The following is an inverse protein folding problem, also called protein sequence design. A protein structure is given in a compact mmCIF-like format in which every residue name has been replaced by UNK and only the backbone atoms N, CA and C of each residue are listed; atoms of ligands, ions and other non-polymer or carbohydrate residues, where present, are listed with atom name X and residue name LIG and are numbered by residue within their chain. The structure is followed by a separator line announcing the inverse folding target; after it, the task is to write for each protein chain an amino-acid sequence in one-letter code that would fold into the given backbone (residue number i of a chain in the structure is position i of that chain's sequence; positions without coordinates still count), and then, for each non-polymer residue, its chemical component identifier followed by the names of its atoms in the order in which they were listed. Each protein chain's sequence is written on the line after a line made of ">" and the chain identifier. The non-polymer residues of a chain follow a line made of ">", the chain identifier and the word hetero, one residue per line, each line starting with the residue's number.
data_IF_850823924778
#
_entry.id   IF_850823924778
#
_cell.length_a   1.000
_cell.length_b   1.000
_cell.length_c   1.000
_cell.angle_alpha   90.00
_cell.angle_beta   90.00
_cell.angle_gamma   90.00
#
_symmetry.space_group_name_H-M   'P 1'
#
loop_
_entity.id
_entity.type
_entity.pdbx_description
1 polymer ?
#
# COMPACT_ATOMS: atom_id res chain seq x y z
N UNK A 1 -4.00 -2.83 10.43
CA UNK A 1 -4.87 -3.00 11.49
C UNK A 1 -6.23 -4.00 10.59
N UNK A 2 -7.06 -4.98 11.26
CA UNK A 2 -8.34 -5.30 10.30
C UNK A 2 -9.47 -3.62 10.43
N UNK A 3 -9.77 -3.71 9.43
CA UNK A 3 -11.02 -2.54 9.42
C UNK A 3 -12.36 -2.72 10.43
N UNK A 4 -12.19 -3.71 11.15
CA UNK A 4 -12.74 -4.31 12.38
C UNK A 4 -12.51 -3.18 13.67
N UNK A 5 -11.24 -3.69 13.50
CA UNK A 5 -10.43 -2.30 14.85
C UNK A 5 -10.99 -0.87 14.44
N UNK A 6 -10.69 -0.35 13.37
CA UNK A 6 -10.94 1.17 12.99
C UNK A 6 -12.22 1.26 13.46
N UNK A 7 -13.32 0.71 12.80
CA UNK A 7 -14.70 0.51 13.04
C UNK A 7 -15.00 0.74 14.58
N UNK A 8 -14.40 -0.50 15.19
CA UNK A 8 -14.72 -0.39 16.85
C UNK A 8 -13.91 1.08 17.51
N UNK A 9 -12.74 1.41 17.43
CA UNK A 9 -12.53 2.12 17.62
C UNK A 9 -12.94 3.91 17.43
N UNK A 10 -13.78 4.01 16.27
CA UNK A 10 -15.16 4.99 16.25
C UNK A 10 -15.66 4.90 16.49
N UNK A 11 -16.46 4.20 17.06
CA UNK A 11 -17.81 3.57 18.32
C UNK A 11 -17.39 3.64 19.71
N UNK A 12 -16.03 3.64 19.85
CA UNK A 12 -15.88 3.95 21.12
C UNK A 12 -15.63 5.69 21.12
N UNK A 13 -14.92 6.09 20.58
CA UNK A 13 -14.72 7.46 20.35
C UNK A 13 -16.42 7.83 20.27
N UNK A 14 -17.18 7.81 19.93
CA UNK A 14 -18.38 8.27 19.75
C UNK A 14 -19.11 8.01 21.32
N UNK A 15 -18.42 7.18 21.84
CA UNK A 15 -19.24 7.44 23.00
C UNK A 15 -19.22 8.04 24.57
N UNK A 16 -18.09 8.94 23.60
CA UNK A 16 -17.46 9.99 24.42
C UNK A 16 -18.56 10.96 24.67
N UNK A 17 -19.41 11.28 24.02
CA UNK A 17 -20.24 12.16 23.70
C UNK A 17 -21.62 11.56 24.35
N UNK A 18 -22.11 12.98 25.34
CA UNK A 18 -23.21 12.31 26.20
C UNK A 18 -24.32 12.34 25.24
N UNK A 19 -24.46 13.36 24.08
CA UNK A 19 -25.47 13.62 23.15
C UNK A 19 -26.01 12.00 22.60
N UNK A 20 -24.88 11.33 22.17
CA UNK A 20 -24.80 9.87 21.35
C UNK A 20 -25.25 8.77 22.04
N UNK A 21 -25.04 8.69 23.58
CA UNK A 21 -25.12 7.77 24.71
C UNK A 21 -26.87 7.84 24.47
N UNK A 22 -27.12 9.12 24.71
CA UNK A 22 -29.11 9.30 25.18
C UNK A 22 -29.89 9.48 24.02
N UNK A 23 -28.90 9.28 22.88
CA UNK A 23 -30.08 9.04 21.83
C UNK A 23 -30.09 7.85 21.73
N UNK A 24 -28.97 6.94 21.95
CA UNK A 24 -28.49 5.19 21.95
C UNK A 24 -29.66 4.73 22.44
N UNK A 25 -29.92 5.24 23.84
CA UNK A 25 -30.99 4.51 24.77
C UNK A 25 -32.37 5.19 24.99
N UNK A 26 -32.78 5.89 23.98
CA UNK A 26 -33.44 6.04 23.19
C UNK A 26 -33.99 5.79 21.74
N UNK A 27 -33.46 4.80 21.65
CA UNK A 27 -33.23 3.58 20.24
C UNK A 27 -32.90 4.20 18.76
N UNK A 28 -32.11 5.34 19.17
CA UNK A 28 -31.10 5.61 18.09
C UNK A 28 -30.25 6.03 18.14
N UNK A 29 -29.23 4.32 17.82
CA UNK A 29 -27.68 4.38 17.51
C UNK A 29 -26.93 5.15 16.35
N UNK A 30 -28.00 5.97 15.64
CA UNK A 30 -26.74 6.50 14.38
C UNK A 30 -25.78 7.08 14.58
N UNK A 31 -25.23 7.92 16.11
CA UNK A 31 -23.84 8.26 16.02
C UNK A 31 -22.80 7.16 16.18
N UNK A 32 -23.58 5.95 16.65
CA UNK A 32 -22.19 5.09 17.03
C UNK A 32 -21.80 4.31 15.04
N UNK A 33 -22.58 4.05 14.60
CA UNK A 33 -22.90 3.97 13.80
C UNK A 33 -22.00 4.95 12.52
N UNK A 34 -22.33 6.23 12.77
CA UNK A 34 -21.46 6.97 11.90
C UNK A 34 -19.95 7.18 12.70
N UNK A 35 -20.07 6.95 14.01
CA UNK A 35 -18.44 7.10 14.67
C UNK A 35 -17.37 5.81 14.22
N UNK A 36 -18.28 4.72 13.75
CA UNK A 36 -17.59 3.48 13.15
C UNK A 36 -17.34 4.03 11.68
N UNK A 37 -18.23 4.19 11.19
CA UNK A 37 -18.22 4.54 9.57
C UNK A 37 -16.97 5.60 9.27
N UNK A 38 -16.70 6.24 9.99
CA UNK A 38 -15.55 7.34 10.22
C UNK A 38 -14.41 6.73 10.73
N UNK A 39 -14.48 5.75 11.47
CA UNK A 39 -13.29 5.58 11.66
C UNK A 39 -12.50 4.61 10.62
N UNK A 40 -13.12 4.01 9.68
CA UNK A 40 -12.91 3.11 8.56
C UNK A 40 -12.54 3.91 7.51
N UNK A 41 -13.37 5.46 7.59
CA UNK A 41 -12.77 6.39 6.32
C UNK A 41 -11.44 6.69 5.95
N UNK A 42 -10.40 6.54 6.99
CA UNK A 42 -9.15 6.82 6.35
C UNK A 42 -8.29 5.87 5.80
N UNK A 43 -8.40 4.65 5.92
CA UNK A 43 -8.37 3.88 5.21
C UNK A 43 -9.22 3.34 3.57
N UNK A 44 -10.35 3.73 3.80
CA UNK A 44 -11.44 3.64 2.64
C UNK A 44 -10.28 4.78 1.63
N UNK A 45 -10.49 6.18 2.17
CA UNK A 45 -9.48 7.34 1.42
C UNK A 45 -8.22 6.83 0.91
N UNK A 46 -7.47 6.16 1.89
CA UNK A 46 -6.43 5.57 1.16
C UNK A 46 -6.37 4.71 0.26
N UNK A 47 -6.85 3.65 0.08
CA UNK A 47 -7.59 2.46 -0.95
C UNK A 47 -7.87 2.82 -2.21
N UNK A 48 -8.88 3.64 -1.75
CA UNK A 48 -9.74 3.78 -3.47
C UNK A 48 -9.48 5.13 -4.06
N UNK A 49 -8.61 6.54 -2.97
CA UNK A 49 -8.45 7.53 -3.38
C UNK A 49 -7.12 7.68 -4.15
N UNK A 50 -6.43 7.02 -3.56
CA UNK A 50 -4.55 7.10 -4.08
C UNK A 50 -4.19 7.62 -5.47
N UNK A 51 -5.09 6.62 -6.09
CA UNK A 51 -4.64 6.58 -7.80
C UNK A 51 -5.19 7.91 -7.90
N UNK A 52 -5.64 8.59 -7.60
CA UNK A 52 -6.01 10.55 -8.32
C UNK A 52 -4.69 10.97 -7.79
N UNK A 53 -4.26 10.88 -7.06
CA UNK A 53 -3.46 11.79 -6.57
C UNK A 53 -1.74 11.16 -6.83
N UNK A 54 -1.60 10.26 -7.03
CA UNK A 54 -0.46 9.74 -7.67
C UNK A 54 -0.25 9.08 -9.05
N UNK A 55 0.35 9.99 -9.85
CA UNK A 55 0.55 9.01 -11.07
C UNK A 55 1.67 8.60 -10.75
N UNK A 56 1.68 7.07 -11.84
CA UNK A 56 3.13 5.72 -11.59
C UNK A 56 3.06 5.86 -13.33
N UNK A 57 5.04 6.12 -12.99
CA UNK A 57 5.36 6.19 -14.74
C UNK A 57 5.58 4.47 -15.28
N UNK A 58 5.68 3.74 -14.43
CA UNK A 58 5.42 2.30 -14.55
C UNK A 58 4.82 1.13 -13.44
N UNK A 59 3.79 0.65 -13.72
CA UNK A 59 3.01 -0.39 -13.54
C UNK A 59 3.68 -1.71 -13.49
N UNK A 60 4.33 -2.49 -12.63
CA UNK A 60 5.00 -3.91 -12.89
C UNK A 60 3.77 -4.68 -12.40
N UNK A 61 2.56 -5.36 -13.22
CA UNK A 61 1.44 -5.91 -12.97
C UNK A 61 1.71 -7.86 -13.93
N UNK A 62 2.28 -8.51 -12.43
CA UNK A 62 2.09 -10.08 -13.33
C UNK A 62 0.84 -10.59 -13.43
N UNK A 63 0.99 -11.48 -14.41
CA UNK A 63 -0.25 -12.16 -14.80
C UNK A 63 -0.71 -13.08 -13.37
N UNK A 64 -1.94 -12.60 -12.88
CA UNK A 64 -2.63 -13.60 -12.06
C UNK A 64 -2.60 -15.00 -12.63
N UNK A 65 -3.03 -15.25 -13.47
CA UNK A 65 -2.86 -16.48 -14.06
C UNK A 65 -1.81 -17.10 -14.01
N UNK A 66 -0.51 -16.68 -14.81
CA UNK A 66 0.96 -17.47 -14.80
C UNK A 66 1.37 -16.33 -14.20
N UNK A 67 1.71 -16.34 -12.84
CA UNK A 67 2.76 -15.47 -12.08
C UNK A 67 4.55 -16.01 -12.72
N UNK A 68 5.06 -14.81 -12.83
CA UNK A 68 6.14 -15.32 -13.39
C UNK A 68 7.20 -14.15 -12.86
N UNK A 69 8.55 -14.30 -11.59
CA UNK A 69 9.31 -13.53 -11.02
C UNK A 69 10.03 -12.82 -12.10
N UNK A 70 10.30 -13.47 -12.75
CA UNK A 70 11.78 -12.80 -14.21
C UNK A 70 10.66 -11.55 -14.89
N UNK A 71 9.42 -11.94 -15.16
CA UNK A 71 8.71 -10.65 -15.80
C UNK A 71 8.96 -9.10 -14.83
N UNK A 72 8.68 -10.10 -13.20
CA UNK A 72 8.76 -8.64 -12.19
C UNK A 72 10.07 -8.42 -12.48
N UNK A 73 11.47 -9.33 -12.53
CA UNK A 73 12.88 -8.45 -12.45
C UNK A 73 12.74 -8.17 -13.46
N UNK A 74 12.63 -7.78 -14.87
CA UNK A 74 12.87 -7.38 -16.17
C UNK A 74 11.94 -6.46 -16.13
N UNK A 75 10.96 -5.84 -15.63
CA UNK A 75 10.29 -5.31 -16.07
C UNK A 75 10.74 -4.13 -14.50
N UNK A 76 11.22 -4.41 -13.30
CA UNK A 76 12.33 -3.69 -12.41
C UNK A 76 13.31 -3.09 -13.03
N UNK A 77 14.07 -3.84 -13.63
CA UNK A 77 15.00 -3.43 -14.35
C UNK A 77 15.20 -2.28 -15.64
N UNK A 78 14.03 -2.39 -16.27
CA UNK A 78 13.63 -1.54 -17.55
C UNK A 78 13.03 0.17 -17.05
N UNK A 79 12.56 -0.09 -15.43
CA UNK A 79 12.49 1.01 -15.03
C UNK A 79 13.92 1.85 -14.28
N UNK A 80 14.25 1.00 -13.74
CA UNK A 80 16.04 1.51 -13.33
C UNK A 80 16.63 1.66 -15.04
N UNK A 81 16.77 1.48 -16.17
CA UNK A 81 17.37 1.74 -17.09
C UNK A 81 16.65 2.94 -17.49
N UNK A 82 14.72 2.93 -17.69
CA UNK A 82 14.28 4.78 -17.98
C UNK A 82 15.09 5.93 -16.70
N UNK A 83 15.20 5.32 -15.68
CA UNK A 83 15.38 6.59 -14.73
C UNK A 83 16.42 7.03 -15.00
N UNK A 84 17.56 6.11 -15.32
CA UNK A 84 19.28 6.47 -15.86
C UNK A 84 19.29 6.99 -17.21
N UNK A 85 18.58 6.78 -18.07
CA UNK A 85 18.65 7.06 -19.99
C UNK A 85 17.47 8.69 -19.55
N UNK A 86 16.78 8.82 -19.44
CA UNK A 86 16.01 10.06 -19.44
C UNK A 86 16.20 10.91 -18.10
N UNK A 87 17.00 10.40 -17.23
CA UNK A 87 17.71 11.44 -16.64
C UNK A 87 16.74 12.16 -15.27
N UNK A 88 15.52 11.44 -14.95
CA UNK A 88 14.66 12.00 -14.54
C UNK A 88 13.62 10.96 -13.20
N UNK A 89 13.00 11.51 -12.28
CA UNK A 89 12.35 10.57 -11.22
C UNK A 89 11.43 9.80 -12.08
N UNK A 90 11.59 8.35 -11.59
CA UNK A 90 10.41 7.40 -11.98
C UNK A 90 9.55 6.87 -10.95
N UNK A 91 8.59 7.09 -10.90
CA UNK A 91 7.64 6.34 -10.31
C UNK A 91 7.13 4.84 -10.26
N UNK A 92 7.90 3.79 -9.40
CA UNK A 92 7.47 2.33 -9.96
C UNK A 92 5.91 1.72 -8.78
N UNK A 93 5.24 1.36 -9.41
CA UNK A 93 4.20 0.38 -8.79
C UNK A 93 4.37 -0.85 -8.64
N UNK A 94 4.88 -1.46 -7.61
CA UNK A 94 4.76 -2.90 -7.47
C UNK A 94 3.11 -3.78 -7.29
N UNK A 95 2.43 -4.34 -8.30
CA UNK A 95 1.07 -4.38 -8.14
C UNK A 95 1.41 -5.98 -7.40
N UNK A 96 0.27 -6.05 -6.61
CA UNK A 96 0.23 -7.25 -5.90
C UNK A 96 -0.99 -8.39 -6.55
N UNK A 97 -0.23 -9.78 -6.69
CA UNK A 97 -0.90 -10.90 -7.30
C UNK A 97 -1.93 -11.33 -6.44
N UNK A 98 -3.19 -11.34 -7.18
CA UNK A 98 -4.08 -11.26 -6.43
C UNK A 98 -4.71 -12.99 -7.59
N UNK A 99 -4.12 -14.11 -6.87
CA UNK A 99 -5.06 -15.23 -7.37
C UNK A 99 -6.40 -15.83 -7.40
N UNK A 100 -7.59 -15.21 -6.19
CA UNK A 100 -8.93 -15.51 -6.49
C UNK A 100 -9.25 -14.67 -5.26
N UNK A 101 -10.84 -14.90 -5.17
CA UNK A 101 -11.07 -14.08 -3.87
C UNK A 101 -10.27 -13.46 -2.63
N UNK A 102 -10.04 -14.70 -1.89
CA UNK A 102 -9.28 -14.39 -0.36
C UNK A 102 -8.02 -15.12 -0.79
N UNK A 103 -7.15 -15.46 -1.95
CA UNK A 103 -5.90 -15.65 -2.01
C UNK A 103 -5.05 -14.60 -2.90
N UNK A 104 -3.58 -14.66 -2.17
CA UNK A 104 -2.50 -14.06 -2.88
C UNK A 104 -1.37 -15.04 -2.65
N UNK A 105 -0.50 -14.17 -3.90
CA UNK A 105 0.90 -14.37 -3.99
C UNK A 105 1.60 -13.32 -3.56
N UNK A 106 2.07 -13.90 -2.86
CA UNK A 106 3.42 -12.83 -1.88
C UNK A 106 4.84 -12.88 -2.55
N UNK A 107 5.22 -11.77 -2.60
CA UNK A 107 6.92 -11.78 -3.79
C UNK A 107 7.54 -10.68 -2.79
N UNK A 108 8.84 -10.85 -3.43
CA UNK A 108 9.40 -10.00 -2.73
C UNK A 108 10.84 -9.18 -3.80
N UNK A 109 11.17 -7.89 -3.81
CA UNK A 109 11.80 -7.69 -4.67
C UNK A 109 13.23 -7.24 -3.76
N UNK A 110 14.80 -7.87 -3.95
CA UNK A 110 15.74 -7.41 -3.29
C UNK A 110 16.75 -6.82 -4.35
N UNK A 111 17.52 -5.99 -4.38
CA UNK A 111 18.49 -5.32 -5.06
C UNK A 111 19.72 -5.28 -4.48
N UNK A 112 20.69 -6.02 -5.30
CA UNK A 112 22.48 -6.92 -5.17
C UNK A 112 23.06 -5.31 -6.07
N UNK A 113 23.21 -5.01 -5.30
CA UNK A 113 24.30 -3.33 -5.82
C UNK A 113 25.93 -4.55 -6.22
N UNK A 114 26.63 -5.40 -5.50
CA UNK A 114 27.58 -6.15 -5.51
C UNK A 114 27.63 -6.58 -6.90
N UNK A 115 26.15 -7.38 -7.07
CA UNK A 115 26.09 -7.78 -8.81
C UNK A 115 25.38 -7.33 -9.70
N UNK A 116 24.92 -5.63 -8.81
CA UNK A 116 24.49 -4.92 -10.52
C UNK A 116 23.02 -5.51 -10.70
N UNK A 117 22.31 -6.18 -10.09
CA UNK A 117 20.97 -6.88 -10.57
C UNK A 117 20.07 -6.75 -9.16
N UNK A 118 18.86 -7.32 -9.95
CA UNK A 118 17.36 -7.00 -9.50
C UNK A 118 16.99 -8.83 -9.26
N UNK A 119 17.18 -9.18 -7.85
CA UNK A 119 16.47 -10.32 -7.40
C UNK A 119 14.58 -10.40 -6.21
N UNK A 120 14.42 -10.98 -7.96
CA UNK A 120 12.56 -11.51 -7.46
C UNK A 120 12.62 -12.41 -7.02
N UNK A 121 11.77 -12.74 -5.58
CA UNK A 121 11.24 -13.78 -5.47
C UNK A 121 10.27 -14.27 -4.89
N UNK A 122 9.61 -15.34 -5.38
CA UNK A 122 7.90 -15.67 -4.50
C UNK A 122 8.06 -16.38 -3.49
N UNK A 123 6.87 -15.93 -2.79
CA UNK A 123 6.81 -16.54 -1.43
C UNK A 123 5.68 -17.54 -1.12
N UNK A 124 5.48 -17.68 -0.22
CA UNK A 124 4.21 -18.57 -0.12
C UNK A 124 2.82 -18.10 -0.79
N UNK A 125 1.69 -18.47 -1.34
CA UNK A 125 0.52 -18.56 -1.18
C UNK A 125 -0.16 -17.85 -0.11
N UNK A 126 -0.95 -16.89 0.44
CA UNK A 126 -1.62 -16.70 1.31
C UNK A 126 -3.04 -16.46 1.05
N UNK A 127 -3.72 -16.55 2.29
CA UNK A 127 -5.35 -15.91 2.58
C UNK A 127 -5.24 -14.59 3.15
N UNK A 128 -6.24 -13.88 2.66
CA UNK A 128 -6.79 -12.61 3.16
C UNK A 128 -6.13 -12.08 4.46
N UNK A 129 -6.12 -13.13 5.32
CA UNK A 129 -5.58 -13.21 7.09
C UNK A 129 -4.00 -13.09 6.52
N UNK A 130 -3.37 -13.33 5.49
CA UNK A 130 -2.29 -13.05 5.71
C UNK A 130 -1.26 -14.72 6.48
N UNK A 131 -2.11 -15.65 5.94
CA UNK A 131 -2.00 -17.04 7.18
C UNK A 131 -2.12 -17.89 5.62
N UNK A 132 0.06 -18.47 5.50
CA UNK A 132 0.40 -18.96 4.49
C UNK A 132 -0.68 -20.45 4.21
N UNK A 133 -0.58 -20.52 3.06
CA UNK A 133 -1.66 -21.77 2.60
C UNK A 133 -1.46 -23.15 2.53
N UNK A 134 -1.88 -24.06 3.30
CA UNK A 134 -0.80 -25.15 3.49
C UNK A 134 0.04 -25.73 2.11
N UNK A 135 1.14 -26.56 2.45
CA UNK A 135 1.89 -26.96 0.97
C UNK A 135 2.31 -25.72 -0.37
N UNK A 136 2.09 -24.71 0.24
CA UNK A 136 2.45 -23.40 -0.71
C UNK A 136 3.61 -22.87 -0.28
N UNK A 137 4.53 -23.08 1.38
CA UNK A 137 5.49 -22.69 2.09
C UNK A 137 6.83 -23.40 1.41
N UNK A 138 6.80 -24.79 0.86
CA UNK A 138 8.08 -25.45 0.31
C UNK A 138 7.95 -25.60 -0.66
N UNK A 139 9.05 -25.57 -1.48
CA UNK A 139 9.77 -26.39 -2.90
C UNK A 139 9.34 -25.20 -4.02
N UNK A 140 8.60 -24.45 -3.87
CA UNK A 140 8.20 -23.13 -5.07
C UNK A 140 9.27 -21.90 -4.85
N UNK A 141 10.16 -21.67 -4.63
CA UNK A 141 10.80 -20.10 -4.62
C UNK A 141 11.10 -20.22 -5.97
N UNK A 142 10.13 -19.81 -6.94
CA UNK A 142 10.73 -19.51 -8.27
C UNK A 142 11.05 -18.04 -7.79
N UNK A 143 12.55 -17.82 -8.76
CA UNK A 143 13.58 -17.15 -8.78
C UNK A 143 13.44 -16.02 -10.05
N UNK A 144 13.00 -14.78 -9.98
CA UNK A 144 13.35 -14.18 -11.49
C UNK A 144 14.57 -13.09 -10.94
N UNK A 145 15.61 -12.68 -11.86
CA UNK A 145 16.87 -12.03 -11.95
C UNK A 145 17.13 -11.04 -13.46
N UNK A 146 17.43 -9.87 -13.16
CA UNK A 146 17.67 -9.05 -13.88
C UNK A 146 18.89 -8.34 -13.65
N UNK A 147 19.81 -7.55 -14.60
CA UNK A 147 20.63 -7.12 -14.32
C UNK A 147 20.28 -5.17 -14.93
N UNK A 148 20.78 -4.35 -13.56
CA UNK A 148 20.77 -3.14 -13.24
C UNK A 148 22.02 -2.10 -14.21
N UNK A 149 20.69 -1.41 -15.02
CA UNK A 149 22.19 -0.39 -15.52
C UNK A 149 22.80 0.89 -14.38
N UNK A 150 22.41 1.03 -13.51
CA UNK A 150 22.87 1.76 -12.46
C UNK A 150 22.95 1.02 -10.81
N UNK A 151 23.48 1.25 -9.83
CA UNK A 151 23.52 1.05 -8.76
C UNK A 151 21.91 2.14 -8.45
N UNK A 152 21.07 1.17 -7.25
CA UNK A 152 20.08 2.17 -6.53
C UNK A 152 20.18 1.90 -4.94
N UNK A 153 20.70 2.93 -4.27
CA UNK A 153 20.50 3.20 -3.18
C UNK A 153 19.58 3.29 -2.51
N UNK A 154 19.60 2.11 -1.76
CA UNK A 154 18.47 2.12 -0.49
C UNK A 154 19.21 2.30 1.12
N UNK A 155 17.82 3.88 1.46
CA UNK A 155 18.31 3.65 2.87
C UNK A 155 18.28 2.55 4.07
N UNK A 156 17.83 1.70 3.94
CA UNK A 156 17.67 0.22 4.22
C UNK A 156 17.93 -0.91 3.61
N UNK A 157 18.95 -1.86 3.82
CA UNK A 157 19.12 -2.97 2.92
C UNK A 157 18.15 -4.24 3.43
N UNK A 158 16.84 -3.72 2.87
CA UNK A 158 15.50 -4.36 2.71
C UNK A 158 15.20 -4.79 1.48
N UNK A 159 14.00 -6.30 1.31
CA UNK A 159 13.75 -6.60 0.40
C UNK A 159 12.41 -5.55 0.09
N UNK A 160 11.96 -5.25 -0.70
CA UNK A 160 10.79 -4.65 -0.91
C UNK A 160 9.76 -5.91 -0.77
N UNK A 161 8.75 -5.81 0.16
CA UNK A 161 7.81 -6.94 -0.06
C UNK A 161 6.21 -6.54 -0.56
N UNK A 162 6.23 -7.09 -1.29
CA UNK A 162 4.24 -6.97 -1.57
C UNK A 162 3.73 -8.34 -1.20
N UNK A 163 2.42 -8.00 -0.50
CA UNK A 163 1.77 -8.58 0.04
C UNK A 163 0.45 -8.66 0.36
N UNK A 164 -0.72 -8.62 0.39
CA UNK A 164 -2.15 -8.74 0.34
C UNK A 164 -2.80 -7.03 -0.35
N UNK A 165 -3.57 -7.11 -0.92
CA UNK A 165 -4.29 -5.84 -0.63
C UNK A 165 -3.58 -4.70 -2.43
N UNK A 166 -2.43 -4.39 -1.67
CA UNK A 166 -1.80 -3.68 -2.46
C UNK A 166 -0.22 -3.85 -2.04
N UNK A 167 0.22 -3.22 -3.52
CA UNK A 167 2.07 -3.74 -3.10
C UNK A 167 2.39 -1.68 -3.02
N UNK A 168 3.94 -1.45 -2.31
CA UNK A 168 4.31 -0.23 -2.46
C UNK A 168 4.64 0.11 -4.12
N UNK A 169 4.44 1.68 -3.80
CA UNK A 169 5.22 2.69 -4.94
C UNK A 169 6.71 3.35 -4.41
N UNK A 170 7.21 3.04 -5.15
CA UNK A 170 8.86 3.22 -5.06
C UNK A 170 9.28 4.56 -6.12
N UNK A 171 9.70 5.69 -5.64
CA UNK A 171 10.51 6.43 -6.81
C UNK A 171 12.18 6.22 -6.71
N UNK A 172 12.45 5.88 -7.86
CA UNK A 172 14.20 5.92 -8.40
C UNK A 172 14.53 7.34 -8.86
N UNK A 173 14.98 8.00 -7.69
CA UNK A 173 15.94 9.70 -8.19
C UNK A 173 16.92 9.68 -8.58
N UNK A 174 17.51 10.17 -9.87
CA UNK A 174 18.77 10.36 -10.65
C UNK A 174 19.99 11.00 -9.47
N UNK A 175 20.70 10.55 -9.35
CA UNK A 175 21.97 11.46 -8.85
C UNK A 175 22.92 12.06 -9.64
N UNK A 176 23.50 12.77 -9.44
CA UNK A 176 24.41 13.40 -9.95
C UNK A 176 25.66 12.34 -10.56
N UNK A 177 25.79 11.12 -9.58
CA UNK A 177 27.07 10.05 -9.77
C UNK A 177 26.65 9.13 -10.54
N UNK A 178 25.23 8.87 -10.93
CA UNK A 178 24.57 8.49 -12.12
C UNK A 178 23.42 6.84 -11.44
N UNK A 179 24.07 7.14 -10.10
CA UNK A 179 23.52 6.08 -9.74
C UNK A 179 21.79 6.27 -9.31
N UNK A 180 21.33 5.76 -8.89
CA UNK A 180 19.76 5.92 -8.01
C UNK A 180 19.00 6.15 -6.65
N UNK A 181 18.87 7.26 -6.38
CA UNK A 181 18.24 6.32 -4.96
C UNK A 181 16.99 6.28 -4.87
N UNK A 182 16.55 5.70 -4.01
CA UNK A 182 14.95 4.74 -3.84
C UNK A 182 14.22 5.16 -2.59
N UNK A 183 13.17 6.12 -2.96
CA UNK A 183 12.51 6.50 -1.84
C UNK A 183 11.23 5.69 -1.71
N UNK A 184 10.67 5.08 -1.22
CA UNK A 184 9.54 4.79 -0.52
C UNK A 184 8.61 6.08 -0.52
N UNK A 185 7.66 5.82 -1.22
CA UNK A 185 6.03 6.60 -1.65
C UNK A 185 5.21 6.77 -0.79
N UNK A 186 5.14 6.84 0.66
CA UNK A 186 3.77 6.25 1.15
C UNK A 186 2.57 6.43 0.98
N UNK A 187 1.80 6.21 0.44
CA UNK A 187 0.06 6.24 -0.21
C UNK A 187 -0.32 6.11 1.08
N UNK A 188 -0.07 5.35 2.00
CA UNK A 188 -1.02 4.48 3.21
C UNK A 188 -0.45 5.38 4.82
N UNK A 189 -1.56 5.90 5.02
CA UNK A 189 -1.55 6.57 6.36
C UNK A 189 -0.44 7.89 6.86
N UNK A 190 -0.49 8.54 5.43
CA UNK A 190 0.09 10.08 5.81
C UNK A 190 -1.14 10.78 6.13
N UNK A 191 -2.29 11.71 4.72
CA UNK A 191 -2.31 12.75 5.15
C UNK A 191 -4.02 12.25 5.54
N UNK A 192 -4.41 10.88 5.21
CA UNK A 192 -5.55 10.42 5.85
C UNK A 192 -6.00 10.07 7.86
N UNK A 193 -4.36 9.85 7.42
CA UNK A 193 -4.37 9.39 8.98
C UNK A 193 -4.07 10.74 10.43
N UNK A 194 -4.07 11.91 10.12
CA UNK A 194 -3.76 13.07 10.33
C UNK A 194 -4.50 13.32 11.39
N UNK A 195 -4.51 13.59 12.62
CA UNK A 195 -5.16 14.10 13.54
C UNK A 195 -5.76 15.19 13.08
N UNK A 196 -4.78 16.04 12.46
CA UNK A 196 -5.56 17.68 12.16
C UNK A 196 -6.56 17.55 11.17
N UNK A 197 -6.54 16.62 10.13
CA UNK A 197 -7.11 16.82 8.94
C UNK A 197 -7.90 16.15 9.47
N UNK A 198 -8.91 14.75 10.17
CA UNK A 198 -9.44 14.26 11.31
C UNK A 198 -10.15 15.65 12.17
N UNK A 199 -9.41 16.69 12.71
CA UNK A 199 -10.39 17.52 13.11
C UNK A 199 -10.50 18.16 12.58
N UNK A 200 -10.36 19.25 11.30
CA UNK A 200 -10.65 19.85 10.19
C UNK A 200 -11.89 19.56 9.52
N UNK A 201 -12.09 18.04 9.34
CA UNK A 201 -13.26 17.98 8.72
C UNK A 201 -14.08 17.37 9.45
N UNK A 202 -13.98 17.16 10.88
CA UNK A 202 -15.26 17.04 11.87
C UNK A 202 -15.65 18.39 12.19
N UNK A 203 -14.60 19.73 12.11
CA UNK A 203 -14.96 21.04 12.52
C UNK A 203 -16.22 21.65 11.03
N UNK A 204 -15.80 20.43 10.02
CA UNK A 204 -16.17 21.02 8.57
C UNK A 204 -17.33 20.75 8.75
N UNK A 205 -17.78 19.68 8.61
CA UNK A 205 -19.49 18.79 9.20
C UNK A 205 -20.05 19.19 9.84
N UNK A 206 -19.72 19.87 11.39
CA UNK A 206 -20.23 20.52 12.23
C UNK A 206 -20.97 21.63 11.50
N UNK A 207 -20.24 22.44 11.50
CA UNK A 207 -20.66 23.61 10.74
C UNK A 207 -21.77 23.53 9.55
N UNK A 208 -21.68 22.79 8.56
CA UNK A 208 -22.45 22.17 7.85
C UNK A 208 -23.43 21.75 8.18
N UNK A 209 -23.61 20.75 9.18
CA UNK A 209 -24.42 20.40 10.15
C UNK A 209 -25.35 21.29 10.61
N UNK A 210 -24.70 21.96 11.08
CA UNK A 210 -25.48 23.60 11.60
C UNK A 210 -26.40 24.13 10.96
N UNK A 211 -25.82 24.47 9.59
CA UNK A 211 -26.79 25.09 8.91
C UNK A 211 -27.47 24.76 8.02
N UNK A 212 -27.76 23.39 8.51
CA UNK A 212 -28.65 22.82 7.22
C UNK A 212 -29.55 21.80 8.20
N UNK A 213 -29.38 22.26 9.66
CA UNK A 213 -30.58 22.17 11.16
C UNK A 213 -31.70 23.51 10.81
#
# INVERSE_FOLDING_TARGET
>A
MKGFSHFMSGVAVASFGPWAIDAALNGNPLFFVLGGACGILPDTLDFKFYRFFYEHDVYITPDPKNPDPQYVADEYARAVALAVDEKRYVRVKLVSIRLGADFWQQYSVKIDNEKMEVLVRFGPVVNTGQVPVEGTEKGHEKIGRAKLKAKVIQTYDAALKVDIFDGPTVGLKPLPNGDLDLEFLPWHREWSHSLTVGAMLGVLVGILAYFLS
#
